data_IF_450987263652
#
_entry.id   IF_450987263652
#
_cell.length_a   1.000
_cell.length_b   1.000
_cell.length_c   1.000
_cell.angle_alpha   90.00
_cell.angle_beta   90.00
_cell.angle_gamma   90.00
#
_symmetry.space_group_name_H-M   'P 1'
#
loop_
_entity.id
_entity.type
_entity.pdbx_description
1 polymer ?
#
# COMPACT_ATOMS: atom_id res chain seq x y z
N UNK A 1 -7.90 10.36 48.81
CA UNK A 1 -7.85 9.06 47.63
C UNK A 1 -7.68 9.52 46.67
N UNK A 2 -6.83 9.79 45.44
CA UNK A 2 -7.16 9.79 44.20
C UNK A 2 -7.02 8.60 43.33
N UNK A 3 -7.99 8.06 42.66
CA UNK A 3 -8.02 6.77 41.83
C UNK A 3 -7.95 6.82 40.51
N UNK A 4 -7.72 6.52 39.93
CA UNK A 4 -7.67 6.22 38.04
C UNK A 4 -8.45 4.67 37.50
N UNK A 5 -9.25 5.02 37.03
CA UNK A 5 -10.24 4.09 36.25
C UNK A 5 -8.56 2.62 34.89
N UNK A 6 -9.20 1.79 34.68
CA UNK A 6 -8.23 1.01 33.58
C UNK A 6 -7.71 2.08 32.62
N UNK A 7 -6.13 1.83 32.26
CA UNK A 7 -5.82 2.55 31.16
C UNK A 7 -5.57 4.23 31.42
N UNK A 8 -5.58 4.61 32.86
CA UNK A 8 -4.98 5.73 33.49
C UNK A 8 -4.39 5.40 34.27
N UNK A 9 -3.16 6.54 34.62
CA UNK A 9 -2.39 5.94 36.05
C UNK A 9 -2.16 7.19 36.62
N UNK A 10 -2.13 7.82 37.95
CA UNK A 10 -2.05 9.12 38.50
C UNK A 10 -0.75 9.11 39.04
N UNK A 11 -0.28 10.28 39.33
CA UNK A 11 1.04 10.31 39.81
C UNK A 11 1.09 12.08 40.83
N UNK A 12 2.16 12.34 41.95
CA UNK A 12 1.98 13.51 42.18
C UNK A 12 3.37 14.01 41.77
N UNK A 13 4.52 13.31 41.75
CA UNK A 13 5.72 13.98 41.24
C UNK A 13 5.98 13.56 39.63
N UNK A 14 4.58 13.37 38.92
CA UNK A 14 5.49 13.35 37.01
C UNK A 14 6.26 12.32 37.28
N UNK A 15 6.59 11.24 37.85
CA UNK A 15 7.89 10.49 37.68
C UNK A 15 7.07 8.72 38.14
N UNK A 16 6.79 8.82 39.22
CA UNK A 16 6.17 7.19 39.86
C UNK A 16 4.40 7.58 39.07
N UNK A 17 3.75 6.74 38.78
CA UNK A 17 2.71 6.56 38.46
C UNK A 17 1.81 5.35 38.65
N UNK A 18 0.67 5.36 39.08
CA UNK A 18 -0.12 4.33 40.20
C UNK A 18 -1.17 4.29 39.62
N UNK A 19 -2.16 3.13 39.77
CA UNK A 19 -3.70 2.87 39.50
C UNK A 19 -4.23 4.17 40.75
N UNK A 20 -3.64 4.31 42.07
CA UNK A 20 -4.03 5.64 42.97
C UNK A 20 -2.74 6.58 44.02
N UNK A 21 -2.77 7.06 44.63
CA UNK A 21 -2.04 8.47 44.85
C UNK A 21 -2.85 8.98 46.06
N UNK A 22 -2.21 8.75 47.19
CA UNK A 22 -2.66 9.90 48.47
C UNK A 22 -1.90 11.65 48.34
N UNK A 23 -2.89 12.43 48.55
CA UNK A 23 -2.48 13.77 49.31
C UNK A 23 -2.44 13.50 50.50
N UNK A 24 -1.09 13.66 50.67
CA UNK A 24 -0.69 13.91 51.81
C UNK A 24 -1.41 14.69 52.98
N UNK A 25 -2.01 14.21 53.98
CA UNK A 25 -2.49 14.76 54.91
C UNK A 25 -2.21 16.80 55.57
N UNK A 26 -0.46 17.08 55.48
CA UNK A 26 -0.20 17.90 55.78
C UNK A 26 -0.13 18.98 54.49
N UNK A 27 -0.69 18.40 53.26
CA UNK A 27 -1.10 19.61 51.87
C UNK A 27 -2.38 19.24 51.56
N UNK A 28 -3.34 18.66 52.28
CA UNK A 28 -4.35 18.52 51.61
C UNK A 28 -5.77 19.81 51.21
N UNK A 29 -4.91 20.51 52.10
CA UNK A 29 -5.59 22.52 52.04
C UNK A 29 -5.04 22.88 51.19
N UNK A 30 -3.85 22.52 50.29
CA UNK A 30 -3.16 23.61 49.78
C UNK A 30 -3.46 23.01 48.20
N UNK A 31 -2.93 23.36 46.84
CA UNK A 31 -3.04 23.10 45.71
C UNK A 31 -2.37 22.14 45.90
N UNK A 32 -3.04 20.99 44.93
CA UNK A 32 -2.12 19.38 44.67
C UNK A 32 -2.17 19.43 43.26
N UNK A 33 -1.15 20.30 42.47
CA UNK A 33 -1.34 19.06 41.31
C UNK A 33 -0.96 17.79 40.84
N UNK A 34 -2.18 16.91 40.19
CA UNK A 34 -2.02 15.39 39.57
C UNK A 34 -1.90 15.57 38.25
N UNK A 35 -0.90 14.42 37.99
CA UNK A 35 -0.48 14.47 36.91
C UNK A 35 -0.89 12.65 36.49
N UNK A 36 -1.79 12.86 35.35
CA UNK A 36 -2.81 11.74 34.89
C UNK A 36 -1.84 11.38 33.55
N UNK A 37 -1.71 9.87 33.45
CA UNK A 37 -0.55 9.58 31.55
C UNK A 37 -1.84 8.43 31.35
N UNK A 38 -2.03 8.40 30.67
CA UNK A 38 -3.04 7.43 29.72
C UNK A 38 -2.14 6.28 29.50
N UNK A 39 -2.11 5.46 29.47
CA UNK A 39 -1.54 3.77 29.25
C UNK A 39 -2.22 2.70 28.96
N UNK A 40 -2.91 2.98 27.36
CA UNK A 40 -3.80 2.67 26.82
C UNK A 40 -3.31 0.90 26.73
N UNK A 41 -4.43 -0.42 27.26
CA UNK A 41 -3.87 -2.18 27.17
C UNK A 41 -4.83 -1.96 25.18
N UNK A 42 -5.85 -1.44 25.35
CA UNK A 42 -6.61 -1.05 24.02
C UNK A 42 -6.12 -0.52 23.17
N UNK A 43 -6.53 -0.79 21.70
CA UNK A 43 -6.25 0.08 20.43
C UNK A 43 -7.85 1.12 20.34
N UNK A 44 -7.72 2.61 20.06
CA UNK A 44 -9.02 3.05 19.66
C UNK A 44 -9.52 3.82 21.02
N UNK A 45 -10.73 4.66 21.04
CA UNK A 45 -11.07 5.28 22.00
C UNK A 45 -11.21 4.76 23.44
N UNK A 46 -10.45 4.98 24.66
CA UNK A 46 -11.00 4.72 26.00
C UNK A 46 -11.29 5.56 26.77
N UNK A 47 -12.34 5.62 27.76
CA UNK A 47 -13.16 6.23 28.41
C UNK A 47 -12.69 5.86 29.89
N UNK A 48 -12.79 6.88 30.88
CA UNK A 48 -12.25 6.60 32.01
C UNK A 48 -12.31 7.18 33.47
N UNK A 49 -12.45 6.84 34.73
CA UNK A 49 -12.53 8.51 35.38
C UNK A 49 -11.13 8.51 36.26
N UNK A 50 -11.44 9.73 36.86
CA UNK A 50 -10.37 9.75 38.21
C UNK A 50 -11.33 10.08 39.26
N UNK A 51 -11.14 9.15 40.17
CA UNK A 51 -12.07 9.53 41.29
C UNK A 51 -11.21 10.60 42.64
N UNK A 52 -12.39 11.31 42.69
CA UNK A 52 -11.09 11.84 44.29
C UNK A 52 -11.84 11.54 45.49
N UNK A 53 -11.98 10.89 45.96
CA UNK A 53 -12.67 10.36 47.34
C UNK A 53 -12.00 11.17 48.79
N UNK A 54 -12.71 10.94 49.71
CA UNK A 54 -12.72 11.91 51.58
C UNK A 54 -13.64 11.32 52.08
N UNK A 55 -13.30 10.27 53.04
CA UNK A 55 -14.29 10.33 54.31
C UNK A 55 -15.71 10.84 54.79
N UNK A 56 -15.34 11.81 54.15
CA UNK A 56 -16.02 13.39 55.04
C UNK A 56 -16.88 14.04 54.38
N UNK A 57 -16.56 13.70 52.84
CA UNK A 57 -17.44 14.37 51.93
C UNK A 57 -17.56 13.75 50.69
N UNK A 58 -18.74 14.00 49.64
CA UNK A 58 -18.83 12.99 48.47
C UNK A 58 -17.77 12.78 47.17
N UNK A 59 -17.50 12.32 46.65
CA UNK A 59 -16.52 11.77 45.73
C UNK A 59 -16.56 12.22 44.63
N UNK A 60 -16.10 13.35 44.44
CA UNK A 60 -15.57 13.98 42.95
C UNK A 60 -15.11 12.82 42.01
N UNK A 61 -16.08 12.77 41.05
CA UNK A 61 -15.32 12.03 39.41
C UNK A 61 -15.06 12.86 38.30
N UNK A 62 -14.00 12.80 37.89
CA UNK A 62 -13.44 13.60 36.64
C UNK A 62 -13.63 12.43 35.43
N UNK A 63 -14.46 12.58 34.23
CA UNK A 63 -14.04 11.96 33.36
C UNK A 63 -12.75 12.16 32.26
N UNK A 64 -12.32 11.03 31.76
CA UNK A 64 -11.32 11.24 31.50
C UNK A 64 -11.13 10.24 29.79
N UNK A 65 -10.48 11.19 28.90
CA UNK A 65 -10.99 10.09 27.49
C UNK A 65 -9.61 9.89 26.96
N UNK A 66 -9.19 9.14 26.03
CA UNK A 66 -7.99 8.84 25.76
C UNK A 66 -7.77 8.15 24.13
N UNK A 67 -7.05 8.08 22.99
CA UNK A 67 -7.14 7.20 21.74
C UNK A 67 -6.14 6.09 22.02
N UNK A 68 -6.29 5.22 21.87
CA UNK A 68 -4.89 4.29 22.26
C UNK A 68 -4.61 4.06 20.35
N UNK A 69 -3.15 4.26 20.28
CA UNK A 69 -2.81 4.34 19.08
C UNK A 69 -1.47 2.95 18.98
N UNK A 70 -1.48 2.32 18.09
CA UNK A 70 -0.71 0.96 17.66
C UNK A 70 0.42 1.73 17.64
N UNK A 71 1.59 0.62 18.54
CA UNK A 71 3.26 0.99 18.09
C UNK A 71 3.57 0.55 16.81
N UNK A 72 4.58 1.90 15.78
CA UNK A 72 4.93 1.87 15.08
C UNK A 72 6.69 1.67 14.41
N UNK A 73 6.50 0.59 13.79
CA UNK A 73 8.20 0.88 13.64
C UNK A 73 8.46 1.75 12.13
N UNK A 74 8.95 2.59 12.08
CA UNK A 74 9.53 2.93 10.51
C UNK A 74 10.91 2.95 10.43
N UNK A 75 10.94 2.63 8.77
CA UNK A 75 12.19 1.91 8.02
C UNK A 75 12.26 2.47 7.29
N UNK A 76 13.46 3.61 6.95
CA UNK A 76 13.36 4.19 5.58
C UNK A 76 14.46 3.53 4.55
N UNK A 77 13.98 3.14 3.64
CA UNK A 77 14.52 2.31 2.33
C UNK A 77 15.49 3.63 1.59
N UNK A 78 14.64 3.79 0.44
CA UNK A 78 15.44 5.23 -0.35
C UNK A 78 15.49 6.18 0.33
N UNK A 79 16.59 7.16 0.41
CA UNK A 79 16.53 8.68 0.26
C UNK A 79 17.02 9.88 -0.30
N UNK A 80 15.91 10.45 -0.69
CA UNK A 80 16.34 11.46 -2.10
C UNK A 80 16.77 10.50 -2.79
N UNK A 81 16.63 9.03 -3.61
CA UNK A 81 17.45 8.61 -4.61
C UNK A 81 16.71 9.39 -5.75
N UNK A 82 18.05 9.85 -6.59
CA UNK A 82 17.98 10.33 -8.40
C UNK A 82 17.45 8.91 -9.00
N UNK A 83 16.49 9.56 -9.13
CA UNK A 83 16.04 8.19 -10.60
C UNK A 83 15.84 9.45 -12.17
N UNK A 84 16.13 9.07 -13.21
CA UNK A 84 16.23 9.60 -14.49
C UNK A 84 17.05 9.00 -15.91
N UNK A 85 17.24 9.78 -16.27
CA UNK A 85 17.78 8.98 -18.15
C UNK A 85 19.08 9.86 -18.35
N UNK A 86 20.30 9.00 -18.40
CA UNK A 86 20.79 10.30 -18.94
C UNK A 86 21.45 11.30 -17.83
N UNK A 87 22.82 11.82 -18.19
CA UNK A 87 23.12 12.91 -17.21
C UNK A 87 23.83 12.28 -16.48
N UNK A 88 24.40 10.82 -16.48
CA UNK A 88 24.64 10.03 -15.34
C UNK A 88 23.63 9.43 -14.15
N UNK A 89 22.24 9.91 -14.27
CA UNK A 89 20.89 8.89 -14.02
C UNK A 89 21.09 7.61 -14.12
N UNK A 90 20.01 7.04 -13.76
CA UNK A 90 19.35 5.94 -13.99
C UNK A 90 18.19 5.50 -13.39
N UNK A 91 16.97 4.98 -14.43
CA UNK A 91 15.64 4.86 -14.40
C UNK A 91 15.06 3.66 -12.88
N UNK A 92 16.35 3.34 -12.45
CA UNK A 92 16.16 2.07 -11.47
C UNK A 92 17.26 1.91 -10.71
N UNK A 93 17.12 2.20 -9.53
CA UNK A 93 18.18 1.61 -8.47
C UNK A 93 17.55 0.61 -7.26
N UNK A 94 18.61 -0.41 -7.31
CA UNK A 94 18.17 -1.65 -6.13
C UNK A 94 19.38 -1.72 -5.05
N UNK A 95 18.60 -2.17 -3.98
CA UNK A 95 19.66 -2.34 -2.89
C UNK A 95 18.81 -2.75 -1.55
N UNK A 96 20.10 -3.41 -1.12
CA UNK A 96 19.38 -4.34 0.69
C UNK A 96 19.36 -3.17 1.26
N UNK A 97 18.15 -3.75 2.33
CA UNK A 97 17.58 -3.23 3.73
C UNK A 97 17.64 -4.29 4.92
N UNK A 98 18.01 -3.39 5.84
CA UNK A 98 17.57 -4.61 6.98
C UNK A 98 16.32 -3.69 7.75
N UNK A 99 14.88 -4.32 7.47
CA UNK A 99 13.90 -3.78 7.75
C UNK A 99 13.25 -5.09 8.91
N UNK A 100 12.29 -4.93 9.52
CA UNK A 100 11.74 -5.15 10.57
C UNK A 100 11.78 -6.88 10.63
N UNK A 101 12.59 -7.66 11.62
CA UNK A 101 12.61 -9.16 11.71
C UNK A 101 11.65 -10.02 12.17
N UNK A 102 11.06 -9.53 13.31
CA UNK A 102 9.95 -10.27 13.83
C UNK A 102 8.87 -10.03 13.62
N UNK A 103 7.84 -11.06 12.83
CA UNK A 103 6.72 -10.10 11.96
C UNK A 103 5.48 -10.80 12.78
N UNK A 104 5.96 -11.47 14.33
CA UNK A 104 4.66 -12.08 14.99
C UNK A 104 3.49 -11.46 15.64
N UNK A 105 3.75 -10.23 16.08
CA UNK A 105 2.92 -9.00 16.70
C UNK A 105 2.86 -7.88 15.28
N UNK A 106 3.07 -7.78 13.79
CA UNK A 106 2.78 -7.24 12.86
C UNK A 106 1.25 -7.29 12.41
N UNK A 107 0.86 -6.90 12.66
CA UNK A 107 -0.60 -6.66 12.41
C UNK A 107 -0.95 -5.84 10.37
N UNK A 108 -0.09 -4.95 10.14
CA UNK A 108 -0.02 -4.50 8.77
C UNK A 108 1.46 -3.83 8.41
N UNK A 109 1.80 -3.68 7.40
CA UNK A 109 2.77 -3.05 6.57
C UNK A 109 2.64 -1.86 5.56
N UNK A 110 2.74 -0.59 6.00
CA UNK A 110 2.32 0.40 5.01
C UNK A 110 3.64 1.05 4.23
N UNK A 111 3.66 1.14 3.00
CA UNK A 111 4.34 1.47 2.23
C UNK A 111 4.20 2.89 2.15
N UNK A 112 5.16 3.72 2.31
CA UNK A 112 4.83 5.09 1.37
C UNK A 112 6.28 5.80 0.93
N UNK A 113 6.04 6.49 -0.33
CA UNK A 113 6.73 6.70 -1.52
C UNK A 113 6.29 8.56 -1.73
N UNK A 114 7.80 9.48 -1.12
CA UNK A 114 7.51 10.70 -1.15
C UNK A 114 8.27 10.63 -2.73
N UNK A 115 7.95 11.70 -3.58
CA UNK A 115 8.66 12.45 -4.79
C UNK A 115 8.89 13.18 -4.90
N UNK A 116 10.48 14.18 -4.57
CA UNK A 116 10.31 15.59 -4.75
C UNK A 116 11.64 15.73 -5.48
N UNK A 117 11.25 17.37 -5.92
CA UNK A 117 11.81 17.60 -7.52
C UNK A 117 13.01 18.32 -7.06
N UNK A 118 13.92 18.05 -7.54
CA UNK A 118 15.45 19.28 -7.37
C UNK A 118 15.17 20.20 -7.42
N UNK A 119 16.11 21.28 -6.71
CA UNK A 119 15.85 22.77 -7.10
C UNK A 119 16.06 22.79 -8.50
N UNK A 120 17.02 22.27 -9.09
CA UNK A 120 16.74 22.36 -10.68
C UNK A 120 15.77 22.03 -11.43
N UNK A 121 14.38 22.05 -11.16
CA UNK A 121 13.33 21.03 -11.52
C UNK A 121 13.39 19.61 -11.77
N UNK A 122 12.55 18.99 -11.78
CA UNK A 122 12.34 17.48 -12.02
C UNK A 122 11.41 17.30 -13.10
N UNK A 123 10.99 15.73 -13.58
CA UNK A 123 10.49 15.40 -15.10
C UNK A 123 9.28 16.01 -15.28
N UNK A 124 8.83 16.83 -15.60
CA UNK A 124 7.70 17.64 -16.10
C UNK A 124 6.68 16.70 -16.51
N UNK A 125 6.49 15.47 -17.01
CA UNK A 125 5.65 14.31 -16.92
C UNK A 125 4.88 13.23 -16.08
N UNK A 126 3.78 12.68 -16.24
CA UNK A 126 3.30 12.13 -15.73
C UNK A 126 3.82 10.42 -16.43
N UNK A 127 5.12 10.00 -15.43
CA UNK A 127 5.82 8.58 -15.60
C UNK A 127 4.93 7.25 -14.87
N UNK A 128 4.94 6.03 -15.64
CA UNK A 128 4.75 4.82 -14.93
C UNK A 128 5.92 4.73 -13.91
N UNK A 129 5.64 4.06 -12.62
CA UNK A 129 6.82 4.14 -11.80
C UNK A 129 5.99 2.94 -10.67
N UNK A 130 7.10 2.09 -10.57
CA UNK A 130 6.78 1.39 -9.09
C UNK A 130 8.14 0.68 -8.36
N UNK A 131 7.62 -0.20 -7.15
CA UNK A 131 8.28 -0.45 -6.27
C UNK A 131 8.50 -2.05 -6.24
N UNK A 132 9.28 -2.61 -6.35
CA UNK A 132 9.33 -4.23 -5.98
C UNK A 132 10.17 -4.55 -5.08
N UNK A 133 10.02 -5.82 -4.27
CA UNK A 133 10.46 -6.61 -3.82
C UNK A 133 11.13 -7.73 -4.28
N UNK A 134 12.86 -8.30 -4.13
CA UNK A 134 13.33 -9.31 -4.49
C UNK A 134 12.62 -10.68 -3.26
N UNK A 135 12.01 -11.86 -4.33
CA UNK A 135 11.82 -12.96 -3.81
C UNK A 135 13.38 -13.67 -3.76
N UNK A 136 14.38 -13.51 -2.53
CA UNK A 136 15.56 -14.14 -2.22
C UNK A 136 15.46 -16.23 -2.94
N UNK A 137 14.55 -16.83 -2.93
CA UNK A 137 14.29 -17.73 -3.18
C UNK A 137 14.46 -17.97 -4.81
N UNK A 138 13.29 -17.63 -5.45
CA UNK A 138 13.29 -17.51 -6.82
C UNK A 138 14.51 -16.65 -7.58
N UNK A 139 14.86 -15.54 -6.82
CA UNK A 139 15.68 -14.07 -7.45
C UNK A 139 14.33 -13.12 -8.34
N UNK A 140 13.67 -13.71 -8.29
CA UNK A 140 12.32 -12.59 -9.11
C UNK A 140 11.97 -11.56 -8.62
N UNK A 141 11.56 -10.80 -9.34
CA UNK A 141 11.28 -9.11 -8.64
C UNK A 141 9.79 -8.75 -8.51
N UNK A 142 9.36 -9.10 -7.59
CA UNK A 142 7.65 -8.69 -7.41
C UNK A 142 7.39 -7.35 -6.69
N UNK A 143 6.53 -6.30 -7.83
CA UNK A 143 5.61 -5.52 -7.73
C UNK A 143 5.04 -5.02 -6.11
N UNK A 144 5.14 -4.50 -5.40
CA UNK A 144 4.72 -4.05 -4.49
C UNK A 144 3.18 -2.71 -3.92
N UNK A 145 4.10 -1.92 -5.10
CA UNK A 145 3.37 -0.88 -5.46
C UNK A 145 3.43 -0.39 -6.70
N UNK A 146 2.43 0.45 -7.26
CA UNK A 146 2.93 1.01 -8.50
C UNK A 146 2.14 2.60 -8.66
N UNK A 147 2.43 3.65 -9.17
CA UNK A 147 2.10 5.24 -8.67
C UNK A 147 2.36 5.41 -10.15
N UNK A 148 1.78 6.70 -10.65
CA UNK A 148 2.23 7.70 -11.42
C UNK A 148 2.22 8.86 -11.10
N UNK A 149 3.38 9.26 -11.71
CA UNK A 149 4.25 10.78 -10.69
C UNK A 149 3.48 11.88 -11.50
N UNK A 150 3.46 12.71 -10.67
CA UNK A 150 2.58 14.02 -10.53
C UNK A 150 3.35 15.22 -12.03
N UNK A 151 2.53 15.65 -13.16
CA UNK A 151 2.83 16.95 -13.53
C UNK A 151 4.03 17.59 -13.00
N UNK A 152 4.82 18.08 -13.59
CA UNK A 152 5.86 19.20 -12.51
C UNK A 152 5.88 19.23 -11.77
N UNK A 153 6.09 18.42 -10.39
CA UNK A 153 5.76 18.51 -8.88
C UNK A 153 5.82 16.99 -8.43
N UNK A 154 6.25 17.25 -7.16
CA UNK A 154 6.23 16.20 -6.11
C UNK A 154 5.00 15.94 -5.91
N UNK A 155 5.11 15.10 -4.65
CA UNK A 155 3.67 14.38 -3.74
C UNK A 155 3.99 15.27 -2.48
N UNK A 156 4.23 16.65 -2.00
CA UNK A 156 4.92 17.41 -1.03
C UNK A 156 3.42 17.99 -0.23
N UNK A 157 2.11 17.69 -1.13
CA UNK A 157 0.74 18.25 -0.50
C UNK A 157 0.60 17.04 0.10
N UNK A 158 0.94 15.88 -0.26
CA UNK A 158 0.76 14.69 1.07
C UNK A 158 1.90 14.85 2.31
N UNK A 159 1.44 14.76 3.56
CA UNK A 159 2.26 14.31 4.62
C UNK A 159 3.05 13.82 4.23
N UNK A 160 3.18 12.65 3.86
CA UNK A 160 3.98 10.90 3.98
C UNK A 160 3.80 10.51 2.50
N UNK A 161 3.44 11.32 1.34
CA UNK A 161 3.63 10.82 -0.30
C UNK A 161 2.11 9.90 0.19
N UNK A 162 2.54 9.41 -1.21
CA UNK A 162 1.86 8.11 -1.78
C UNK A 162 1.68 7.08 -0.25
N UNK A 163 0.35 6.62 -0.26
CA UNK A 163 0.37 5.85 0.74
C UNK A 163 0.02 3.92 -0.43
N UNK A 164 0.77 2.61 0.20
CA UNK A 164 0.47 1.57 -0.18
C UNK A 164 0.25 0.42 0.95
N UNK A 165 -0.44 -0.11 0.96
CA UNK A 165 -0.76 -1.47 1.66
C UNK A 165 0.02 -2.89 1.11
N UNK A 166 1.04 -2.91 1.52
CA UNK A 166 2.16 -4.22 1.09
C UNK A 166 1.92 -5.25 2.29
N UNK A 167 1.02 -5.09 3.10
CA UNK A 167 0.66 -6.21 4.03
C UNK A 167 0.89 -7.99 3.45
N UNK A 168 0.75 -8.05 2.08
CA UNK A 168 0.17 -9.20 1.39
C UNK A 168 1.87 -10.10 1.26
N UNK A 169 3.12 -9.05 1.53
CA UNK A 169 4.31 -9.32 1.10
C UNK A 169 5.01 -8.95 2.08
N UNK A 170 4.21 -8.95 3.52
CA UNK A 170 5.15 -9.59 4.89
C UNK A 170 6.22 -10.49 4.51
N UNK A 171 5.44 -11.64 4.17
CA UNK A 171 6.93 -12.77 4.16
C UNK A 171 8.48 -12.33 3.39
N UNK A 172 8.17 -11.40 2.73
CA UNK A 172 9.81 -10.80 2.18
C UNK A 172 10.11 -9.65 2.30
N UNK A 173 9.40 -9.08 2.99
CA UNK A 173 9.47 -7.77 3.53
C UNK A 173 10.09 -7.67 5.36
N UNK A 174 11.37 -8.82 5.00
CA UNK A 174 11.31 -9.12 6.67
C UNK A 174 13.06 -8.88 6.50
N UNK A 175 13.65 -8.59 7.51
CA UNK A 175 15.03 -8.75 7.85
C UNK A 175 16.08 -7.92 6.90
N UNK A 176 16.69 -8.90 6.26
CA UNK A 176 17.71 -8.00 5.00
C UNK A 176 16.90 -8.43 3.61
N UNK A 177 16.74 -7.14 3.17
CA UNK A 177 15.36 -7.38 1.84
C UNK A 177 16.00 -6.43 0.75
N UNK A 178 16.09 -6.90 -0.08
CA UNK A 178 16.28 -6.11 -1.73
C UNK A 178 15.24 -5.61 -2.21
N UNK A 179 15.24 -4.47 -2.41
CA UNK A 179 14.01 -3.46 -2.75
C UNK A 179 14.77 -3.13 -3.98
N UNK A 180 13.53 -2.59 -5.45
CA UNK A 180 14.06 -1.58 -6.46
C UNK A 180 12.98 -0.80 -6.42
N UNK A 181 13.52 0.56 -7.01
CA UNK A 181 12.66 1.55 -7.12
C UNK A 181 12.77 1.84 -8.88
N UNK A 182 11.79 2.18 -9.89
CA UNK A 182 11.96 2.27 -11.03
C UNK A 182 10.66 3.56 -11.56
N UNK A 183 11.38 4.41 -12.59
CA UNK A 183 10.29 5.28 -13.33
C UNK A 183 10.65 5.54 -14.26
N UNK A 184 9.87 5.63 -15.46
CA UNK A 184 9.96 5.41 -17.03
C UNK A 184 10.25 6.79 -17.01
N UNK A 185 11.36 7.53 -16.63
CA UNK A 185 11.86 8.94 -16.58
C UNK A 185 12.65 8.70 -18.06
N UNK A 186 12.37 9.66 -19.07
CA UNK A 186 13.03 9.52 -20.26
C UNK A 186 14.57 11.09 -20.36
N UNK A 187 14.53 12.00 -19.25
CA UNK A 187 15.48 12.73 -19.20
C UNK A 187 16.39 12.67 -18.40
N UNK A 188 17.03 14.13 -18.54
CA UNK A 188 18.14 14.01 -17.34
C UNK A 188 17.99 15.21 -16.06
N UNK A 189 16.07 15.02 -16.08
CA UNK A 189 15.83 16.00 -14.62
C UNK A 189 15.31 14.67 -14.15
N UNK A 190 16.16 14.47 -12.94
CA UNK A 190 15.79 13.34 -11.91
C UNK A 190 14.29 13.54 -11.04
N UNK A 191 13.84 12.73 -10.64
CA UNK A 191 13.11 12.61 -9.60
C UNK A 191 13.58 12.03 -8.41
N UNK A 192 13.66 12.99 -7.38
CA UNK A 192 13.90 12.17 -5.53
C UNK A 192 13.12 12.08 -5.01
N UNK A 193 13.62 10.45 -5.12
CA UNK A 193 12.36 9.24 -4.40
C UNK A 193 13.12 8.50 -3.17
N UNK A 194 11.90 9.10 -1.81
CA UNK A 194 11.58 8.69 -0.71
C UNK A 194 10.80 7.30 -0.84
N UNK A 195 11.33 6.43 -0.20
CA UNK A 195 10.67 5.45 0.35
C UNK A 195 10.92 4.86 1.78
N UNK A 196 9.68 4.95 2.80
CA UNK A 196 9.84 4.34 3.89
C UNK A 196 8.49 3.52 4.16
N UNK A 197 8.53 2.52 5.20
CA UNK A 197 7.59 1.34 5.84
C UNK A 197 7.23 1.29 7.23
N UNK A 198 6.04 1.50 7.37
CA UNK A 198 5.70 1.50 8.54
C UNK A 198 5.18 -0.39 9.19
N UNK A 199 5.70 -0.41 10.15
CA UNK A 199 5.12 -2.00 10.42
C UNK A 199 4.46 -1.35 11.97
N UNK A 200 2.97 -1.97 11.49
CA UNK A 200 2.29 -1.51 13.03
C UNK A 200 1.90 -2.84 13.64
N UNK A 201 2.25 -2.75 14.75
CA UNK A 201 2.33 -3.96 15.50
C UNK A 201 0.33 -4.10 15.76
N UNK A 202 -0.23 -4.96 15.97
CA UNK A 202 -1.77 -5.84 16.49
C UNK A 202 -1.69 -7.32 16.69
N UNK A 203 -3.14 -7.54 15.87
CA UNK A 203 -3.52 -8.88 15.94
C UNK A 203 -3.48 -9.17 14.53
N UNK A 204 -1.91 -10.03 14.01
CA UNK A 204 -2.16 -10.12 12.14
C UNK A 204 -3.66 -11.20 12.30
N UNK A 205 -4.10 -11.40 11.50
CA UNK A 205 -5.38 -12.24 10.94
C UNK A 205 -4.88 -13.80 10.76
N UNK A 206 -3.69 -13.58 10.18
CA UNK A 206 -3.03 -15.09 10.43
C UNK A 206 -1.10 -14.10 10.43
N UNK A 207 -0.50 -15.89 11.03
CA UNK A 207 0.57 -15.59 11.31
C UNK A 207 1.68 -15.48 10.53
N UNK A 208 1.16 -16.77 9.56
CA UNK A 208 2.02 -16.94 8.33
C UNK A 208 0.93 -16.60 7.14
N UNK A 209 2.39 -15.84 6.29
CA UNK A 209 1.55 -15.36 5.04
C UNK A 209 2.89 -15.76 3.85
N UNK A 210 2.11 -16.73 2.56
CA UNK A 210 3.07 -16.76 1.32
C UNK A 210 2.52 -16.15 -0.13
N UNK A 211 3.27 -15.93 -0.89
CA UNK A 211 3.20 -14.92 -2.10
C UNK A 211 3.32 -15.75 -3.35
N UNK A 212 3.08 -15.51 -4.17
CA UNK A 212 3.43 -16.21 -5.88
C UNK A 212 2.99 -15.05 -6.97
N UNK A 213 3.87 -14.58 -7.73
CA UNK A 213 3.39 -14.29 -9.27
C UNK A 213 2.76 -15.24 -9.91
N UNK A 214 1.16 -14.71 -10.53
CA UNK A 214 0.48 -15.03 -11.05
C UNK A 214 0.82 -14.44 -12.56
N UNK A 215 0.88 -13.48 -13.17
CA UNK A 215 1.38 -12.93 -13.71
C UNK A 215 2.23 -11.40 -13.52
N UNK A 216 3.29 -11.18 -14.50
CA UNK A 216 4.20 -10.56 -14.41
C UNK A 216 4.86 -9.09 -15.54
N UNK A 217 3.70 -8.88 -15.76
CA UNK A 217 3.68 -8.08 -16.86
C UNK A 217 3.82 -6.36 -16.45
N UNK A 218 4.69 -6.29 -15.61
CA UNK A 218 5.28 -5.11 -15.06
C UNK A 218 6.43 -3.99 -15.09
N UNK A 219 7.34 -4.41 -16.24
CA UNK A 219 8.28 -3.73 -15.89
C UNK A 219 8.54 -2.19 -16.23
N UNK A 220 7.40 -1.74 -17.11
CA UNK A 220 7.06 -0.53 -17.27
C UNK A 220 5.98 -0.36 -18.04
N UNK A 221 5.17 1.01 -18.80
CA UNK A 221 4.16 0.95 -19.04
C UNK A 221 3.83 0.29 -20.41
N UNK A 222 4.84 0.45 -21.45
CA UNK A 222 4.74 -0.17 -22.70
C UNK A 222 5.07 -1.52 -23.05
N UNK A 223 5.75 -2.35 -21.64
CA UNK A 223 6.37 -3.82 -21.54
C UNK A 223 5.11 -4.62 -20.99
N UNK A 224 3.91 -3.72 -20.60
CA UNK A 224 2.56 -4.20 -20.77
C UNK A 224 2.01 -5.29 -21.59
N UNK A 225 1.09 -6.05 -21.88
CA UNK A 225 0.13 -6.71 -22.50
C UNK A 225 -0.53 -5.94 -23.99
N UNK A 226 -0.28 -6.12 -24.99
CA UNK A 226 -0.46 -5.22 -26.04
C UNK A 226 -2.42 -5.53 -26.33
N UNK A 227 -2.69 -4.48 -26.55
CA UNK A 227 -4.71 -4.29 -26.39
C UNK A 227 -4.84 -4.12 -27.72
N UNK A 228 -6.08 -5.02 -27.77
CA UNK A 228 -6.99 -4.73 -28.99
C UNK A 228 -6.07 -5.08 -30.06
N UNK A 229 -4.94 -5.83 -30.31
CA UNK A 229 -4.07 -6.78 -31.21
C UNK A 229 -3.35 -8.12 -30.81
N UNK A 230 -3.10 -9.23 -31.46
CA UNK A 230 -3.03 -10.16 -31.13
C UNK A 230 -1.35 -10.58 -31.10
N UNK A 231 -1.34 -10.83 -29.66
CA UNK A 231 0.44 -11.23 -29.02
C UNK A 231 0.13 -12.61 -28.94
N UNK A 232 1.39 -12.95 -27.97
CA UNK A 232 1.95 -14.39 -27.53
C UNK A 232 1.93 -14.41 -26.29
N UNK A 233 1.79 -12.79 -25.24
CA UNK A 233 1.60 -12.63 -24.21
C UNK A 233 1.02 -14.11 -23.04
N UNK A 234 1.32 -14.59 -22.05
CA UNK A 234 0.54 -16.50 -21.77
C UNK A 234 -0.87 -15.32 -20.29
N UNK A 235 -1.64 -15.38 -20.60
CA UNK A 235 -2.51 -14.85 -19.70
C UNK A 235 -3.44 -15.90 -18.71
N UNK A 236 -2.52 -17.38 -18.53
CA UNK A 236 -3.34 -18.18 -18.23
C UNK A 236 -2.54 -18.88 -17.68
N UNK A 237 -2.82 -19.21 -16.16
CA UNK A 237 -1.80 -20.32 -15.40
C UNK A 237 -2.59 -21.21 -14.94
N UNK A 238 -2.26 -22.12 -14.49
CA UNK A 238 -2.68 -23.31 -13.29
C UNK A 238 -1.78 -23.22 -12.23
N UNK A 239 -2.74 -22.77 -10.95
CA UNK A 239 -2.81 -22.04 -9.56
C UNK A 239 -2.51 -23.64 -8.66
N UNK A 240 -1.75 -23.77 -7.99
CA UNK A 240 -1.50 -24.80 -6.57
C UNK A 240 -1.92 -24.16 -5.49
N UNK A 241 -2.65 -24.50 -4.66
CA UNK A 241 -2.74 -23.97 -3.55
C UNK A 241 -2.26 -25.15 -2.09
N UNK A 242 -1.37 -24.52 -1.40
CA UNK A 242 -1.40 -25.71 -0.16
C UNK A 242 -2.30 -25.81 0.68
N UNK A 243 -2.40 -27.03 0.83
CA UNK A 243 -3.35 -27.98 1.47
C UNK A 243 -3.39 -27.13 2.87
N UNK A 244 -3.08 -26.19 4.10
CA UNK A 244 -2.78 -26.10 4.91
C UNK A 244 -2.79 -24.23 4.70
N UNK A 245 -3.41 -23.67 3.34
CA UNK A 245 -3.92 -22.50 3.22
C UNK A 245 -5.13 -22.43 4.16
N UNK A 246 -5.52 -21.15 4.92
CA UNK A 246 -6.98 -20.66 5.40
C UNK A 246 -7.18 -20.07 4.89
N UNK A 247 -7.09 -18.57 4.16
CA UNK A 247 -7.52 -18.08 2.99
C UNK A 247 -6.70 -17.54 2.20
N UNK A 248 -7.14 -17.31 0.82
CA UNK A 248 -6.77 -17.09 -0.28
C UNK A 248 -7.24 -16.06 -1.25
N UNK A 249 -6.49 -14.92 -1.42
CA UNK A 249 -7.09 -13.98 -2.00
C UNK A 249 -5.96 -13.70 -3.51
N UNK A 250 -6.48 -13.16 -4.71
CA UNK A 250 -5.83 -12.35 -5.53
C UNK A 250 -5.33 -10.93 -5.27
N UNK A 251 -4.36 -10.51 -5.84
CA UNK A 251 -3.77 -9.31 -5.70
C UNK A 251 -3.36 -8.87 -6.61
N UNK A 252 -4.14 -7.56 -7.67
CA UNK A 252 -3.85 -6.99 -8.95
C UNK A 252 -3.41 -5.79 -8.98
N UNK A 253 -2.40 -5.26 -9.72
CA UNK A 253 -2.42 -3.95 -10.21
C UNK A 253 -2.40 -4.03 -11.81
N UNK A 254 -3.27 -2.81 -11.89
CA UNK A 254 -3.67 -2.90 -13.78
C UNK A 254 -3.11 -1.37 -14.29
N UNK A 255 -2.68 -0.34 -15.08
CA UNK A 255 -2.80 0.70 -15.95
C UNK A 255 -2.91 0.19 -17.07
N UNK A 256 -3.48 1.19 -17.77
CA UNK A 256 -3.40 1.19 -19.35
C UNK A 256 -2.50 2.34 -19.76
N UNK A 257 -2.01 1.81 -20.50
CA UNK A 257 -1.31 3.29 -21.93
C UNK A 257 -1.46 3.03 -23.40
N UNK A 258 -1.40 4.28 -23.86
CA UNK A 258 -1.79 4.78 -25.19
C UNK A 258 -2.88 5.22 -25.47
N UNK A 259 -2.94 5.82 -26.62
CA UNK A 259 -3.76 6.47 -27.55
C UNK A 259 -4.34 6.05 -28.85
N UNK A 260 -4.53 4.65 -28.87
CA UNK A 260 -4.82 3.96 -29.74
C UNK A 260 -6.31 4.08 -30.09
N UNK A 261 -6.55 4.04 -31.68
CA UNK A 261 -8.04 4.30 -32.33
C UNK A 261 -8.95 2.98 -32.54
N UNK A 262 -10.42 2.60 -32.41
CA UNK A 262 -11.17 3.57 -32.50
C UNK A 262 -11.16 4.30 -30.89
N UNK A 263 -11.46 5.22 -30.91
CA UNK A 263 -12.29 6.11 -29.88
C UNK A 263 -13.34 5.84 -29.17
N UNK A 264 -13.87 5.27 -28.06
CA UNK A 264 -15.34 5.66 -27.37
C UNK A 264 -15.70 6.49 -27.06
N UNK A 265 -16.80 6.71 -27.51
CA UNK A 265 -17.81 7.83 -26.70
C UNK A 265 -17.09 8.73 -25.69
N UNK A 266 -17.24 10.17 -26.71
CA UNK A 266 -16.64 11.34 -25.89
C UNK A 266 -14.62 10.93 -26.31
N UNK A 267 -14.85 10.18 -27.19
CA UNK A 267 -13.38 10.93 -28.03
C UNK A 267 -12.04 10.12 -27.34
N UNK A 268 -12.52 8.97 -26.21
CA UNK A 268 -10.97 8.21 -25.05
C UNK A 268 -10.75 7.47 -25.68
N UNK A 269 -9.79 7.24 -26.59
CA UNK A 269 -9.40 6.38 -27.10
C UNK A 269 -8.32 5.33 -26.50
N UNK A 270 -7.54 4.14 -26.39
CA UNK A 270 -7.62 2.66 -25.41
C UNK A 270 -5.85 2.86 -25.41
N UNK A 271 -5.22 2.78 -24.44
CA UNK A 271 -6.22 2.42 -23.20
C UNK A 271 -5.67 3.31 -22.16
N UNK A 272 -4.75 4.63 -21.72
CA UNK A 272 -5.30 5.50 -21.32
C UNK A 272 -6.40 5.53 -21.02
N UNK A 273 -7.33 5.87 -21.74
CA UNK A 273 -8.63 6.96 -21.70
C UNK A 273 -10.18 5.86 -21.78
N UNK A 274 -9.92 4.34 -22.76
CA UNK A 274 -10.72 4.30 -22.44
C UNK A 274 -11.03 3.47 -21.41
N UNK A 275 -12.76 3.25 -20.61
CA UNK A 275 -12.93 2.39 -19.71
C UNK A 275 -13.13 1.17 -20.66
N UNK A 276 -12.88 0.19 -19.04
CA UNK A 276 -12.39 -1.16 -19.45
C UNK A 276 -13.39 -1.71 -18.52
N UNK A 277 -14.27 -2.75 -18.53
CA UNK A 277 -13.77 -3.56 -17.57
C UNK A 277 -13.48 -5.63 -18.10
N UNK A 278 -12.39 -5.50 -17.51
CA UNK A 278 -11.35 -6.82 -17.54
C UNK A 278 -12.02 -7.85 -16.33
N UNK A 279 -11.79 -9.14 -16.66
CA UNK A 279 -12.15 -10.38 -15.30
C UNK A 279 -11.06 -10.83 -15.67
N UNK A 280 -11.44 -11.59 -14.01
CA UNK A 280 -10.28 -12.78 -13.94
C UNK A 280 -11.13 -13.75 -13.84
N UNK A 281 -10.94 -15.26 -14.86
CA UNK A 281 -11.91 -16.24 -14.98
C UNK A 281 -11.07 -17.35 -14.29
N UNK A 282 -11.64 -18.18 -13.02
CA UNK A 282 -11.46 -19.17 -12.60
C UNK A 282 -12.38 -20.37 -13.10
N UNK A 283 -11.11 -21.52 -13.91
CA UNK A 283 -11.62 -22.81 -14.13
C UNK A 283 -12.64 -22.40 -15.45
N UNK A 284 -12.29 -21.57 -16.05
CA UNK A 284 -13.37 -20.59 -17.70
C UNK A 284 -14.34 -20.04 -16.93
N UNK A 285 -14.30 -19.90 -16.03
CA UNK A 285 -15.96 -19.21 -15.68
C UNK A 285 -15.18 -17.30 -15.17
N UNK A 286 -15.81 -16.77 -15.30
CA UNK A 286 -15.67 -14.83 -14.80
C UNK A 286 -16.20 -15.14 -13.60
N UNK A 287 -15.22 -14.94 -12.77
CA UNK A 287 -14.94 -14.83 -11.09
C UNK A 287 -15.44 -13.38 -10.51
N UNK A 288 -14.19 -12.74 -11.48
CA UNK A 288 -14.13 -11.18 -10.65
C UNK A 288 -14.03 -10.26 -11.85
N UNK A 289 -14.61 -9.27 -11.38
CA UNK A 289 -14.39 -7.92 -12.85
C UNK A 289 -13.71 -6.57 -12.34
N UNK A 290 -12.73 -6.09 -13.06
CA UNK A 290 -11.69 -5.45 -12.73
C UNK A 290 -12.50 -4.22 -13.74
N UNK A 291 -13.07 -3.22 -12.72
CA UNK A 291 -13.73 -1.87 -13.92
C UNK A 291 -12.50 -0.55 -13.33
N UNK A 292 -12.16 -0.89 -14.59
CA UNK A 292 -10.50 0.75 -14.77
C UNK A 292 -11.73 2.28 -15.45
N UNK A 293 -12.70 2.42 -14.00
CA UNK A 293 -13.52 3.81 -14.38
C UNK A 293 -12.77 5.23 -14.36
N UNK A 294 -13.67 6.41 -14.43
CA UNK A 294 -13.10 7.34 -13.68
C UNK A 294 -12.94 7.20 -12.15
N UNK A 295 -11.53 7.74 -11.19
CA UNK A 295 -11.54 8.04 -10.26
C UNK A 295 -11.25 9.29 -9.67
N UNK A 296 -11.98 10.10 -10.27
CA UNK A 296 -12.20 11.79 -10.12
C UNK A 296 -10.67 12.10 -9.88
N UNK A 297 -9.97 12.38 -10.86
CA UNK A 297 -8.72 12.88 -11.09
C UNK A 297 -8.29 14.39 -10.48
N UNK A 298 -9.20 14.96 -10.83
CA UNK A 298 -9.53 16.84 -10.92
C UNK A 298 -9.75 16.46 -9.48
N UNK A 299 -9.82 15.98 -8.24
CA UNK A 299 -9.89 15.92 -7.06
C UNK A 299 -8.81 15.66 -6.01
N UNK A 300 -7.62 15.03 -6.98
CA UNK A 300 -6.87 14.34 -6.21
C UNK A 300 -5.85 15.47 -5.34
N UNK A 301 -5.82 15.62 -4.17
CA UNK A 301 -4.95 16.41 -3.25
C UNK A 301 -3.71 16.85 -3.94
N UNK A 302 -2.42 16.09 -4.40
CA UNK A 302 -1.54 16.93 -5.35
C UNK A 302 -2.29 17.70 -6.63
N UNK A 303 -2.90 18.78 -6.30
CA UNK A 303 -3.41 19.58 -7.02
C UNK A 303 -2.83 20.71 -7.70
N UNK A 304 -1.18 20.39 -7.44
CA UNK A 304 -0.47 21.32 -7.98
C UNK A 304 0.22 20.79 -9.18
N UNK A 305 -0.27 20.84 -10.31
CA UNK A 305 0.40 19.14 -11.83
C UNK A 305 0.08 20.68 -12.57
N UNK A 306 -0.43 21.97 -12.28
CA UNK A 306 -0.70 22.73 -13.92
C UNK A 306 0.71 23.24 -14.13
N UNK A 307 1.26 23.32 -15.27
CA UNK A 307 0.11 22.99 -16.80
C UNK A 307 -0.08 21.65 -16.95
N UNK A 308 0.21 20.73 -16.08
CA UNK A 308 -0.01 19.47 -16.86
C UNK A 308 -1.50 18.79 -17.22
N UNK A 309 -2.16 17.81 -17.34
CA UNK A 309 -3.40 17.59 -17.98
C UNK A 309 -3.50 16.69 -16.79
N UNK A 310 -4.03 17.03 -15.35
CA UNK A 310 -4.24 15.97 -14.53
C UNK A 310 -5.61 16.01 -14.27
N UNK A 311 -6.19 16.77 -14.73
CA UNK A 311 -7.74 16.82 -13.73
C UNK A 311 -8.55 15.99 -14.82
N UNK A 312 -8.24 15.54 -16.15
CA UNK A 312 -8.87 14.40 -17.26
C UNK A 312 -8.62 12.27 -16.27
N UNK A 313 -10.07 11.99 -16.02
CA UNK A 313 -9.91 10.94 -15.80
C UNK A 313 -9.12 10.11 -16.66
N UNK A 314 -8.20 9.15 -16.30
CA UNK A 314 -8.29 7.62 -17.14
C UNK A 314 -8.87 6.96 -16.82
N UNK A 315 -8.53 5.96 -17.16
CA UNK A 315 -9.54 4.17 -16.99
C UNK A 315 -8.58 3.60 -15.96
N UNK A 316 -9.04 3.77 -14.36
CA UNK A 316 -8.53 3.20 -13.69
C UNK A 316 -7.36 3.65 -12.45
N UNK A 317 -6.74 5.04 -13.24
CA UNK A 317 -5.86 5.96 -12.64
C UNK A 317 -5.63 7.43 -12.47
N UNK A 318 -5.03 8.37 -11.90
CA UNK A 318 -4.52 9.73 -12.04
C UNK A 318 -3.17 9.90 -11.99
N UNK A 319 -2.86 10.87 -12.63
CA UNK A 319 -1.65 11.31 -12.33
C UNK A 319 -1.35 11.73 -11.23
N UNK A 320 -0.02 11.64 -10.31
CA UNK A 320 0.29 12.01 -8.97
C UNK A 320 -0.70 11.46 -8.19
N UNK A 321 -0.79 9.77 -8.04
CA UNK A 321 -1.60 9.17 -7.66
C UNK A 321 -0.85 7.73 -7.45
N UNK A 322 -1.05 6.93 -6.52
CA UNK A 322 -1.03 5.03 -6.47
C UNK A 322 -1.99 4.71 -7.95
N UNK A 323 -1.48 3.71 -8.35
CA UNK A 323 -2.66 2.60 -9.18
C UNK A 323 -3.53 2.14 -8.16
N UNK A 324 -4.51 1.82 -8.16
CA UNK A 324 -5.69 1.15 -7.60
C UNK A 324 -4.82 -0.50 -7.00
N UNK A 325 -4.92 -0.68 -5.91
CA UNK A 325 -4.69 -2.11 -5.61
C UNK A 325 -6.09 -2.73 -5.94
N UNK A 326 -6.12 -4.00 -6.40
CA UNK A 326 -7.75 -5.21 -6.71
C UNK A 326 -7.24 -6.03 -5.82
N UNK A 327 -8.30 -6.67 -4.68
CA UNK A 327 -8.15 -7.48 -3.97
C UNK A 327 -9.67 -8.60 -4.04
N UNK A 328 -9.34 -9.67 -4.90
CA UNK A 328 -10.36 -10.96 -4.95
C UNK A 328 -10.16 -11.91 -3.94
N UNK A 329 -10.99 -12.02 -2.98
CA UNK A 329 -11.03 -12.92 -2.21
C UNK A 329 -11.64 -14.19 -2.71
N UNK A 330 -11.54 -15.61 -2.66
CA UNK A 330 -11.37 -16.74 -3.77
C UNK A 330 -12.89 -17.25 -2.63
N UNK A 331 -13.11 -16.91 -1.49
CA UNK A 331 -14.08 -16.90 -0.59
C UNK A 331 -13.27 -18.48 0.13
N UNK A 332 -14.45 -19.75 0.70
CA UNK A 332 -13.49 -20.74 1.62
C UNK A 332 -11.87 -20.67 1.25
N UNK A 333 -11.46 -21.36 2.36
CA UNK A 333 -9.81 -21.95 2.03
C UNK A 333 -9.83 -22.97 0.85
N UNK A 334 -8.82 -22.04 -0.15
CA UNK A 334 -8.84 -23.06 -1.65
C UNK A 334 -7.70 -24.04 -1.15
N UNK A 335 -7.26 -24.38 0.07
CA UNK A 335 -6.29 -25.47 0.60
C UNK A 335 -6.21 -26.31 -0.06
N UNK A 336 -5.69 -26.94 -1.12
CA UNK A 336 -5.16 -27.98 -1.38
C UNK A 336 -5.28 -28.59 -3.03
N UNK A 337 -6.42 -27.03 -3.10
CA UNK A 337 -7.22 -27.23 -4.74
C UNK A 337 -6.54 -26.99 -5.84
N UNK A 338 -6.32 -26.60 -6.88
CA UNK A 338 -5.91 -26.60 -7.79
C UNK A 338 -7.07 -25.67 -8.98
N UNK A 339 -6.66 -24.86 -9.21
CA UNK A 339 -7.83 -24.14 -10.43
C UNK A 339 -6.54 -23.59 -11.31
N UNK A 340 -7.58 -23.16 -12.64
CA UNK A 340 -7.02 -22.38 -14.25
C UNK A 340 -7.49 -21.08 -13.67
N UNK A 341 -6.60 -19.82 -13.87
CA UNK A 341 -6.36 -18.47 -13.80
C UNK A 341 -6.33 -18.15 -15.39
N UNK A 342 -7.14 -17.22 -15.41
CA UNK A 342 -7.10 -16.46 -16.84
C UNK A 342 -7.47 -14.67 -16.59
N UNK A 343 -6.53 -14.29 -17.15
CA UNK A 343 -6.67 -12.23 -17.19
C UNK A 343 -7.55 -11.92 -17.90
N UNK A 344 -8.69 -11.70 -18.38
CA UNK A 344 -9.40 -11.77 -20.08
C UNK A 344 -9.93 -10.41 -19.72
N UNK A 345 -8.98 -9.38 -21.06
CA UNK A 345 -9.17 -8.51 -21.08
C UNK A 345 -10.37 -8.27 -21.75
N UNK A 346 -11.23 -7.17 -21.91
CA UNK A 346 -12.89 -6.90 -22.37
C UNK A 346 -12.57 -6.93 -23.77
N UNK A 347 -12.95 -7.01 -24.81
CA UNK A 347 -13.03 -6.69 -25.96
C UNK A 347 -12.53 -5.56 -26.66
N UNK A 348 -11.83 -5.25 -27.46
CA UNK A 348 -11.97 -4.04 -28.46
C UNK A 348 -10.99 -4.08 -29.38
N UNK A 349 -10.40 -4.10 -30.40
CA UNK A 349 -9.77 -4.03 -31.88
C UNK A 349 -9.41 -2.43 -32.23
N UNK A 350 -7.70 -2.44 -32.52
CA UNK A 350 -7.15 -1.62 -32.31
C UNK A 350 -7.27 -0.86 -34.22
N UNK A 351 -7.07 -0.01 -34.55
CA UNK A 351 -7.85 0.07 -35.90
C UNK A 351 -6.39 0.22 -36.65
N UNK A 352 -5.02 0.61 -35.77
CA UNK A 352 -4.42 0.69 -36.40
C UNK A 352 -3.92 2.03 -36.69
N UNK A 353 -5.07 3.15 -36.74
CA UNK A 353 -4.84 4.45 -37.31
C UNK A 353 -4.28 5.59 -35.95
N UNK A 354 -3.91 5.16 -35.03
CA UNK A 354 -3.56 6.16 -34.26
C UNK A 354 -2.28 5.46 -32.53
N UNK A 355 -1.47 4.59 -33.10
CA UNK A 355 -0.74 4.38 -32.26
C UNK A 355 -1.07 2.90 -31.69
N UNK A 356 -0.22 2.45 -30.13
CA UNK A 356 -0.65 1.08 -29.81
C UNK A 356 -1.19 1.37 -28.27
N UNK A 357 -1.82 0.33 -27.98
CA UNK A 357 -2.63 0.44 -26.21
C UNK A 357 -1.57 -0.67 -25.53
N UNK A 358 -1.48 -0.61 -24.18
CA UNK A 358 -0.91 -1.68 -23.48
C UNK A 358 -1.46 -1.21 -21.64
N UNK A 359 -1.51 -2.98 -21.47
CA UNK A 359 -1.85 -2.67 -19.91
C UNK A 359 -0.80 -3.67 -19.35
N UNK A 360 -0.25 -2.28 -18.07
CA UNK A 360 0.89 -2.98 -17.40
C UNK A 360 -0.12 -4.05 -16.25
N UNK A 361 0.25 -5.02 -15.88
CA UNK A 361 -0.50 -5.95 -14.87
C UNK A 361 0.31 -6.57 -14.24
N UNK A 362 0.16 -6.78 -12.89
CA UNK A 362 0.67 -8.08 -12.17
C UNK A 362 -0.40 -8.47 -11.38
N UNK A 363 -0.44 -9.71 -10.88
CA UNK A 363 -1.18 -10.47 -10.46
C UNK A 363 -0.63 -10.95 -9.54
N UNK A 364 -0.92 -10.95 -8.14
CA UNK A 364 -0.11 -12.10 -7.36
C UNK A 364 -1.38 -12.97 -6.45
N UNK A 365 -1.33 -14.38 -6.23
CA UNK A 365 -1.97 -15.38 -5.14
C UNK A 365 -1.28 -15.42 -3.90
N UNK A 366 -1.76 -15.19 -2.93
CA UNK A 366 -1.74 -14.63 -1.60
C UNK A 366 -2.19 -15.65 -0.52
N UNK A 367 -1.83 -16.59 0.51
CA UNK A 367 -2.05 -17.38 1.15
C UNK A 367 -1.69 -17.53 2.38
N UNK A 368 -3.01 -17.22 3.33
CA UNK A 368 -2.57 -17.39 4.78
C UNK A 368 -2.81 -18.31 5.55
N UNK A 369 -2.09 -18.44 6.87
CA UNK A 369 -2.38 -19.60 7.81
C UNK A 369 -1.99 -19.45 9.30
N UNK A 370 -2.44 -20.30 10.22
CA UNK A 370 -2.63 -20.54 11.76
C UNK A 370 -0.90 -21.17 11.84
N UNK A 371 -0.87 -22.02 10.56
CA UNK A 371 0.41 -22.92 10.52
C UNK A 371 1.57 -22.69 9.59
N UNK A 372 2.58 -22.17 9.43
CA UNK A 372 3.89 -22.22 8.34
C UNK A 372 3.32 -22.72 7.00
N UNK A 373 3.12 -21.73 6.27
CA UNK A 373 2.32 -22.11 4.99
C UNK A 373 3.91 -21.87 3.55
N UNK A 374 3.76 -22.21 2.82
CA UNK A 374 4.97 -22.49 1.54
C UNK A 374 3.98 -21.67 0.63
N UNK A 375 4.32 -21.01 -0.26
CA UNK A 375 3.57 -20.33 -1.09
C UNK A 375 3.47 -21.46 -2.42
N UNK A 376 2.20 -20.48 -2.88
CA UNK A 376 1.69 -21.23 -4.33
C UNK A 376 2.27 -21.42 -5.27
N UNK A 377 2.34 -22.88 -5.95
CA UNK A 377 2.97 -23.11 -6.97
C UNK A 377 2.30 -22.69 -8.13
N UNK A 378 2.71 -21.77 -9.18
CA UNK A 378 2.17 -21.46 -10.68
C UNK A 378 2.99 -22.38 -11.66
N UNK A 379 1.99 -22.34 -12.47
CA UNK A 379 2.36 -23.54 -13.61
C UNK A 379 1.85 -22.93 -14.87
N UNK A 380 3.00 -22.45 -16.36
CA UNK A 380 2.48 -22.22 -17.45
C UNK A 380 1.75 -23.51 -18.06
#
# INVERSE_FOLDING_TARGET
>A
MITASTDFNVSLDNITFTSSVQIPAASANNDATVYVRFSPITLGAATGTLTLANADTTDTVIALEGNGAPVRHNYVAFNEQALGYGGGFNQSEAQTFTLHSDLTNIAQIKMYVQIDCPSSGCDDWDRFANIKVKDQITGDWYEIGRYITPYWTGTQQLDRGLEFDVTDFKSLLTGATELRIYIENWTSKADLITVDFDYIEGTPDYPYYAVSEVLGYHVNSIDGVPYGVAHSFDLDKQVVIPANAESTHLRTVISGWGHATPNDAGGRPCAEWCYRTHDIKIDGSNTFSHYLGPLGCAANPVNNQNPGNWTQDRAGWCPGMAVPTRIDDLGASMGGSIFTFEYDFEDWVNDGANGSAYYATSTYVVVKSNSVITAPVIID
#
